data_IF_787119833623
#
_entry.id   IF_787119833623
#
_cell.length_a   1.000
_cell.length_b   1.000
_cell.length_c   1.000
_cell.angle_alpha   90.00
_cell.angle_beta   90.00
_cell.angle_gamma   90.00
#
_symmetry.space_group_name_H-M   'P 1'
#
loop_
_entity.id
_entity.type
_entity.pdbx_description
1 polymer ?
#
# COMPACT_ATOMS: atom_id res chain seq x y z
N UNK A 1 -19.52 9.57 39.85
CA UNK A 1 -18.21 9.65 40.11
C UNK A 1 -17.46 8.74 38.77
N UNK A 2 -17.28 9.17 37.51
CA UNK A 2 -17.14 8.39 36.70
C UNK A 2 -15.62 8.38 35.99
N UNK A 3 -14.99 8.06 36.37
CA UNK A 3 -13.61 8.17 36.21
C UNK A 3 -13.54 7.90 34.27
N UNK A 4 -13.25 8.79 33.58
CA UNK A 4 -13.00 8.78 32.17
C UNK A 4 -11.61 8.19 31.93
N UNK A 5 -11.21 7.19 32.09
CA UNK A 5 -9.68 6.47 31.53
C UNK A 5 -9.63 7.19 30.16
N UNK A 6 -8.85 7.73 30.17
CA UNK A 6 -7.93 8.52 28.71
C UNK A 6 -7.01 7.56 28.78
N UNK A 7 -7.41 6.44 27.22
CA UNK A 7 -6.10 5.68 27.22
C UNK A 7 -5.25 6.42 26.68
N UNK A 8 -4.09 7.54 27.09
CA UNK A 8 -2.83 8.08 26.59
C UNK A 8 -1.89 6.68 26.08
N UNK A 9 -1.47 7.63 24.83
CA UNK A 9 -0.18 7.06 24.07
C UNK A 9 0.86 6.43 25.02
N UNK A 10 0.82 5.20 25.02
CA UNK A 10 1.95 4.84 25.90
C UNK A 10 3.65 5.21 25.40
N UNK A 11 4.10 5.66 26.70
CA UNK A 11 5.42 5.85 26.57
C UNK A 11 6.30 5.00 25.30
N UNK A 12 7.31 5.37 24.78
CA UNK A 12 8.28 4.56 24.19
C UNK A 12 8.83 4.30 25.06
N UNK A 13 9.01 2.59 25.31
CA UNK A 13 10.01 1.96 26.61
C UNK A 13 11.38 1.66 25.49
N UNK A 14 12.32 2.24 26.46
CA UNK A 14 13.63 1.84 26.31
C UNK A 14 14.28 0.56 26.44
N UNK A 15 14.77 0.28 25.21
CA UNK A 15 14.89 -1.56 25.73
C UNK A 15 16.90 -1.67 25.83
N UNK A 16 17.82 -0.98 25.51
CA UNK A 16 18.57 0.01 25.48
C UNK A 16 19.07 0.68 25.34
N UNK A 17 20.12 1.44 26.49
CA UNK A 17 20.67 2.53 25.99
C UNK A 17 20.78 3.73 24.87
N UNK A 18 19.72 4.72 24.30
CA UNK A 18 19.70 5.21 23.31
C UNK A 18 18.87 4.86 22.10
N UNK A 19 18.17 3.45 22.64
CA UNK A 19 17.15 2.78 21.39
C UNK A 19 15.57 3.33 22.32
N UNK A 20 14.86 4.01 21.45
CA UNK A 20 13.74 4.27 21.68
C UNK A 20 12.50 3.26 20.72
N UNK A 21 11.78 2.08 21.88
CA UNK A 21 11.43 1.19 20.56
C UNK A 21 9.39 1.72 21.05
N UNK A 22 9.14 2.89 20.28
CA UNK A 22 7.24 3.08 20.06
C UNK A 22 6.70 1.58 19.79
N UNK A 23 5.53 1.36 20.75
CA UNK A 23 4.41 0.19 20.50
C UNK A 23 4.11 0.29 18.98
N UNK A 24 3.79 -1.19 19.18
CA UNK A 24 2.39 -0.99 17.49
C UNK A 24 1.78 -0.37 17.55
N UNK A 25 0.72 0.03 18.35
CA UNK A 25 -0.06 0.88 18.27
C UNK A 25 0.19 2.37 18.43
N UNK A 26 1.86 2.71 18.58
CA UNK A 26 1.96 4.00 18.68
C UNK A 26 2.46 4.38 17.16
N UNK A 27 2.71 3.50 16.32
CA UNK A 27 3.27 2.91 14.89
C UNK A 27 1.81 3.54 14.22
N UNK A 28 0.79 2.43 14.23
CA UNK A 28 -0.53 2.44 13.81
C UNK A 28 -0.93 4.02 13.71
N UNK A 29 -0.78 4.73 14.68
CA UNK A 29 -1.70 5.69 15.08
C UNK A 29 -0.86 6.79 14.41
N UNK A 30 0.68 6.84 14.37
CA UNK A 30 1.60 7.87 13.54
C UNK A 30 1.31 7.44 12.03
N UNK A 31 1.36 6.87 11.85
CA UNK A 31 0.85 5.72 10.41
C UNK A 31 -0.62 7.03 9.59
N UNK A 32 -1.47 6.30 10.28
CA UNK A 32 -3.01 7.17 10.41
C UNK A 32 -2.82 8.45 10.11
N UNK A 33 -1.93 9.31 10.72
CA UNK A 33 -1.91 10.77 11.23
C UNK A 33 -1.40 11.01 9.51
N UNK A 34 -0.18 10.35 9.47
CA UNK A 34 0.90 10.86 8.20
C UNK A 34 -0.46 10.54 6.70
N UNK A 35 -1.25 9.57 6.80
CA UNK A 35 -1.96 9.21 5.54
C UNK A 35 -3.08 10.25 5.60
N UNK A 36 -3.71 10.90 6.54
CA UNK A 36 -4.59 11.50 6.30
C UNK A 36 -3.82 12.97 6.49
N UNK A 37 -2.55 13.42 6.69
CA UNK A 37 -2.28 14.75 6.77
C UNK A 37 -2.34 15.66 5.47
N UNK A 38 -2.88 14.90 4.09
CA UNK A 38 -3.29 15.88 2.93
C UNK A 38 -4.58 16.07 2.85
N UNK A 39 -5.48 16.03 3.71
CA UNK A 39 -6.80 16.21 4.27
C UNK A 39 -6.63 17.36 5.38
N UNK A 40 -7.51 18.27 4.91
CA UNK A 40 -8.15 19.28 5.70
C UNK A 40 -8.70 18.61 6.71
N UNK A 41 -8.97 19.69 8.47
CA UNK A 41 -9.39 19.02 9.49
C UNK A 41 -10.66 18.17 9.27
N UNK A 42 -11.74 18.69 8.57
CA UNK A 42 -12.91 18.61 8.58
C UNK A 42 -12.73 17.30 7.59
N UNK A 43 -12.23 17.01 6.96
CA UNK A 43 -12.25 15.86 5.99
C UNK A 43 -11.42 14.98 5.99
N UNK A 44 -10.30 14.91 7.09
CA UNK A 44 -9.71 14.07 7.81
C UNK A 44 -10.45 13.42 9.01
N UNK A 45 -11.75 14.03 9.58
CA UNK A 45 -12.71 13.64 10.61
C UNK A 45 -13.42 12.60 9.87
N UNK A 46 -14.13 13.01 8.55
CA UNK A 46 -14.62 11.99 7.98
C UNK A 46 -14.27 11.28 7.18
N UNK A 47 -12.75 11.37 6.84
CA UNK A 47 -12.16 9.83 6.74
C UNK A 47 -11.91 8.77 7.70
N UNK A 48 -11.97 9.05 8.76
CA UNK A 48 -11.76 8.33 9.95
C UNK A 48 -13.28 7.84 10.04
N UNK A 49 -14.27 8.57 9.76
CA UNK A 49 -15.82 7.80 9.86
C UNK A 49 -15.94 7.30 8.81
N UNK A 50 -15.62 7.08 7.41
CA UNK A 50 -15.31 6.15 6.47
C UNK A 50 -14.54 4.99 7.09
N UNK A 51 -13.57 4.95 7.50
CA UNK A 51 -12.95 4.14 7.93
C UNK A 51 -13.20 2.74 8.63
N UNK A 52 -14.12 3.45 10.44
CA UNK A 52 -14.57 3.19 10.75
C UNK A 52 -15.89 2.27 10.74
N UNK A 53 -16.43 2.66 9.37
CA UNK A 53 -17.99 2.70 9.02
C UNK A 53 -17.81 1.36 8.00
N UNK A 54 -17.11 1.88 6.83
CA UNK A 54 -16.63 1.12 5.37
C UNK A 54 -15.23 0.58 5.11
N UNK A 55 -14.92 -0.14 6.39
CA UNK A 55 -13.24 -0.19 6.30
C UNK A 55 -12.16 0.35 4.93
N UNK A 56 -12.54 1.19 4.58
CA UNK A 56 -12.10 2.02 3.60
C UNK A 56 -12.20 3.40 3.09
N UNK A 57 -11.45 4.37 2.98
CA UNK A 57 -11.42 5.21 2.98
C UNK A 57 -10.82 6.26 1.97
N UNK A 58 -10.99 7.35 0.55
CA UNK A 58 -10.57 7.46 -0.42
C UNK A 58 -9.32 8.69 -0.10
N UNK A 59 -7.94 8.96 0.21
CA UNK A 59 -6.82 9.34 -0.03
C UNK A 59 -6.54 10.04 -1.60
N UNK A 60 -6.05 11.48 -1.55
CA UNK A 60 -5.31 12.12 -2.24
C UNK A 60 -4.07 11.64 -2.67
N UNK A 61 -3.65 11.27 -4.11
CA UNK A 61 -2.24 10.96 -4.68
C UNK A 61 -1.47 12.28 -5.05
N UNK A 62 -0.22 12.12 -5.04
CA UNK A 62 0.59 13.02 -5.54
C UNK A 62 1.34 14.15 -4.82
N UNK A 63 1.23 13.65 -2.97
CA UNK A 63 1.43 14.76 -2.36
C UNK A 63 2.26 14.16 -1.10
N UNK A 64 1.65 13.10 -0.63
CA UNK A 64 2.86 12.41 -0.37
C UNK A 64 3.30 11.36 -0.31
N UNK A 65 2.55 10.92 -1.39
CA UNK A 65 2.75 9.28 -2.11
C UNK A 65 1.68 9.43 -3.57
N UNK A 66 2.54 8.73 -4.29
CA UNK A 66 1.61 7.88 -5.61
C UNK A 66 1.39 6.48 -5.22
N UNK A 67 0.60 6.17 -6.25
CA UNK A 67 0.38 4.75 -6.39
C UNK A 67 0.74 3.53 -7.64
N UNK A 68 1.35 3.01 -7.86
CA UNK A 68 1.57 2.14 -9.45
C UNK A 68 0.57 1.45 -8.83
N UNK A 69 -0.41 1.28 -9.83
CA UNK A 69 -1.37 0.63 -10.09
C UNK A 69 -0.81 -0.80 -11.22
N UNK A 70 -0.88 -2.55 -10.49
CA UNK A 70 -0.34 -3.37 -11.10
C UNK A 70 -1.28 -4.39 -11.55
N UNK A 71 -1.65 -4.72 -12.76
CA UNK A 71 -2.95 -6.01 -13.11
C UNK A 71 -2.48 -7.16 -12.01
N UNK A 72 -3.47 -7.64 -11.33
CA UNK A 72 -2.89 -8.91 -10.92
C UNK A 72 -2.57 -10.49 -11.65
N UNK A 73 -2.43 -10.58 -12.91
CA UNK A 73 -2.36 -11.16 -13.48
C UNK A 73 -0.50 -11.12 -13.94
N UNK A 74 -0.34 -9.58 -13.79
CA UNK A 74 1.11 -9.26 -13.56
C UNK A 74 1.93 -9.55 -12.28
N UNK A 75 1.55 -9.68 -11.36
CA UNK A 75 1.80 -9.77 -10.02
C UNK A 75 1.71 -11.59 -9.67
N UNK A 76 0.81 -11.84 -9.83
CA UNK A 76 0.95 -13.17 -10.23
C UNK A 76 1.75 -13.65 -10.77
N UNK A 77 1.95 -13.68 -12.19
CA UNK A 77 3.08 -14.11 -12.86
C UNK A 77 4.85 -13.98 -12.67
N UNK A 78 4.81 -12.53 -11.51
CA UNK A 78 6.47 -12.37 -11.34
C UNK A 78 6.41 -12.88 -10.05
N UNK A 79 5.50 -13.71 -9.29
CA UNK A 79 5.96 -14.23 -8.10
C UNK A 79 5.86 -15.87 -7.87
N UNK A 80 5.03 -16.47 -9.40
CA UNK A 80 4.47 -17.57 -9.13
C UNK A 80 3.34 -18.36 -8.49
N UNK A 81 3.06 -17.51 -7.84
CA UNK A 81 1.46 -17.29 -6.69
C UNK A 81 0.36 -17.58 -7.30
N UNK A 82 -0.76 -17.51 -6.36
CA UNK A 82 -2.41 -17.41 -7.19
C UNK A 82 -2.80 -16.28 -6.65
N UNK A 83 -3.63 -15.38 -6.97
CA UNK A 83 -4.14 -14.42 -6.44
C UNK A 83 -5.31 -14.28 -5.33
N UNK A 84 -4.92 -13.67 -4.27
CA UNK A 84 -5.38 -13.57 -3.28
C UNK A 84 -5.03 -15.00 -2.56
N UNK A 85 -3.76 -15.18 -2.67
CA UNK A 85 -3.26 -16.08 -1.67
C UNK A 85 -2.29 -15.42 -0.74
N UNK A 86 -2.20 -15.66 0.78
CA UNK A 86 -1.05 -14.86 1.29
C UNK A 86 0.71 -15.62 0.78
N UNK A 87 0.75 -16.41 0.39
CA UNK A 87 1.87 -16.57 -0.48
C UNK A 87 2.04 -15.51 -1.24
N UNK A 88 1.34 -14.90 -2.03
CA UNK A 88 2.08 -13.50 -3.13
C UNK A 88 1.89 -12.20 -2.08
N UNK A 89 1.13 -12.52 -0.57
CA UNK A 89 1.40 -11.26 0.06
C UNK A 89 2.68 -11.46 0.57
N UNK A 90 3.54 -12.69 0.99
CA UNK A 90 4.70 -12.66 1.41
C UNK A 90 6.02 -12.45 0.69
N UNK A 91 5.42 -12.83 -0.58
CA UNK A 91 6.38 -12.38 -1.65
C UNK A 91 6.39 -11.28 -1.57
N UNK A 92 5.34 -10.33 -1.87
CA UNK A 92 5.57 -9.19 -2.17
C UNK A 92 6.29 -8.07 -0.82
N UNK A 93 5.80 -9.20 0.18
CA UNK A 93 6.40 -8.12 1.37
C UNK A 93 8.33 -8.58 1.29
N UNK A 94 8.80 -9.71 1.21
CA UNK A 94 9.73 -9.85 0.72
C UNK A 94 10.64 -8.98 -1.11
N UNK A 95 9.69 -9.07 -1.59
CA UNK A 95 10.28 -8.17 -2.88
C UNK A 95 10.32 -6.06 -2.69
N UNK A 96 9.63 -5.90 -2.19
CA UNK A 96 9.21 -4.58 -1.40
C UNK A 96 10.18 -4.08 -0.64
N UNK A 97 10.52 -5.29 0.60
CA UNK A 97 11.46 -5.29 1.51
C UNK A 97 10.25 -4.18 2.58
N UNK A 98 9.05 -4.72 2.83
CA UNK A 98 7.90 -4.22 3.63
C UNK A 98 7.44 -2.86 3.23
N UNK A 99 7.79 -2.39 1.60
CA UNK A 99 7.26 -1.41 1.25
C UNK A 99 5.41 -1.64 0.67
N UNK A 100 4.51 -0.78 1.08
CA UNK A 100 3.24 -1.36 1.47
C UNK A 100 2.78 -1.09 -0.25
N UNK A 101 1.63 -2.59 -0.03
CA UNK A 101 1.18 -2.81 -1.14
C UNK A 101 -0.73 -3.00 -0.92
N UNK A 102 -1.45 -2.01 -1.34
CA UNK A 102 -3.08 -2.95 -1.67
C UNK A 102 -3.60 -3.56 -2.25
N UNK A 103 -4.11 -4.40 -1.97
CA UNK A 103 -4.77 -5.38 -2.99
C UNK A 103 -5.92 -4.85 -3.02
N UNK A 104 -6.65 -4.57 -4.50
CA UNK A 104 -8.03 -4.47 -4.91
C UNK A 104 -8.84 -5.90 -5.20
N UNK A 105 -9.00 -7.15 -4.55
CA UNK A 105 -9.92 -8.26 -5.45
C UNK A 105 -11.30 -8.01 -6.43
N UNK A 106 -11.58 -6.71 -6.19
CA UNK A 106 -12.81 -6.79 -7.32
C UNK A 106 -12.51 -6.20 -8.21
N UNK A 107 -10.86 -5.40 -8.29
CA UNK A 107 -10.68 -4.46 -9.39
C UNK A 107 -9.09 -5.50 -9.90
N UNK A 108 -9.10 -7.38 -9.43
CA UNK A 108 -7.95 -7.62 -9.70
C UNK A 108 -6.99 -6.96 -9.56
N UNK A 109 -6.33 -6.39 -8.77
CA UNK A 109 -5.63 -5.48 -8.80
C UNK A 109 -4.63 -5.37 -7.48
N UNK A 110 -3.37 -4.97 -7.75
CA UNK A 110 -2.67 -4.43 -6.66
C UNK A 110 -2.42 -2.68 -6.27
N UNK A 111 -1.68 -2.16 -5.74
CA UNK A 111 -1.03 -0.66 -5.55
C UNK A 111 0.21 -0.64 -4.92
N UNK A 112 1.15 -0.91 -5.71
CA UNK A 112 2.57 -0.14 -4.66
C UNK A 112 2.60 1.00 -4.46
N UNK A 113 2.17 1.51 -3.13
CA UNK A 113 2.57 3.01 -2.50
C UNK A 113 3.97 3.51 -2.96
N UNK A 114 4.27 4.49 -3.49
CA UNK A 114 6.05 5.14 -3.90
C UNK A 114 5.70 6.52 -3.37
N UNK A 115 7.09 6.96 -3.94
CA UNK A 115 7.21 8.21 -3.50
C UNK A 115 6.09 9.67 -4.23
N UNK A 116 6.05 10.69 -3.92
CA UNK A 116 4.90 11.13 -4.97
C UNK A 116 5.60 11.55 -6.15
N UNK A 117 6.91 11.83 -5.99
CA UNK A 117 8.02 12.25 -7.40
C UNK A 117 7.67 11.28 -8.48
N UNK A 118 7.42 10.58 -8.06
CA UNK A 118 7.87 8.84 -9.31
C UNK A 118 7.20 9.73 -10.50
N UNK A 119 5.65 9.51 -10.70
CA UNK A 119 5.28 10.03 -12.13
C UNK A 119 5.96 11.47 -12.70
N UNK A 120 6.95 12.31 -11.90
CA UNK A 120 7.66 13.60 -12.26
C UNK A 120 8.93 12.79 -12.32
N UNK A 121 9.53 11.65 -11.89
CA UNK A 121 11.15 11.26 -11.84
C UNK A 121 11.29 9.89 -13.43
N UNK A 122 10.51 9.44 -13.48
CA UNK A 122 10.63 8.33 -14.01
C UNK A 122 9.23 8.09 -15.81
N UNK A 123 9.46 9.57 -15.86
CA UNK A 123 7.96 9.48 -17.10
C UNK A 123 8.16 8.51 -17.97
N UNK A 124 9.31 7.99 -18.55
CA UNK A 124 10.15 7.06 -19.42
C UNK A 124 9.77 5.86 -19.60
N UNK A 125 9.84 5.71 -17.83
CA UNK A 125 9.24 4.05 -17.60
C UNK A 125 8.14 4.50 -17.01
N UNK A 126 6.95 5.07 -17.17
CA UNK A 126 5.52 4.48 -17.10
C UNK A 126 4.77 4.80 -18.53
N UNK A 127 5.40 5.38 -19.73
CA UNK A 127 5.15 5.34 -20.78
C UNK A 127 5.18 4.09 -21.64
N UNK A 128 6.37 2.81 -20.95
CA UNK A 128 6.46 1.79 -20.98
C UNK A 128 5.22 0.76 -20.60
N UNK A 129 5.25 1.23 -19.57
CA UNK A 129 4.22 0.19 -18.23
C UNK A 129 3.04 0.16 -18.90
N UNK A 130 2.26 0.96 -19.53
CA UNK A 130 1.03 1.66 -19.77
C UNK A 130 0.74 0.61 -21.09
N UNK A 131 1.43 -0.09 -21.78
CA UNK A 131 1.78 -0.85 -22.61
C UNK A 131 1.62 -2.53 -21.74
N UNK A 132 1.89 -2.69 -20.82
CA UNK A 132 1.40 -3.55 -19.72
C UNK A 132 0.35 -3.46 -18.78
N UNK A 133 -0.68 -2.40 -18.95
CA UNK A 133 -1.84 -1.54 -18.10
C UNK A 133 -1.20 -1.40 -16.83
N UNK A 134 -0.09 -0.96 -16.89
CA UNK A 134 0.23 -0.04 -15.25
C UNK A 134 0.52 1.23 -15.45
N UNK A 135 -0.14 1.68 -14.59
CA UNK A 135 -0.42 3.52 -14.27
C UNK A 135 -0.46 3.39 -13.25
N UNK A 136 0.54 4.65 -12.91
CA UNK A 136 0.83 5.07 -11.55
C UNK A 136 -0.24 6.70 -11.35
N UNK A 137 -0.69 6.54 -10.36
CA UNK A 137 -1.58 7.35 -10.04
C UNK A 137 -0.94 8.25 -8.95
N UNK A 138 -1.01 9.69 -9.86
CA UNK A 138 -0.26 10.75 -9.27
C UNK A 138 -1.45 11.80 -8.68
N UNK A 139 -0.85 13.31 -8.48
CA UNK A 139 -1.87 14.47 -8.34
C UNK A 139 -2.90 14.42 -9.63
N UNK A 140 -4.13 14.68 -8.85
CA UNK A 140 -5.39 14.41 -9.15
C UNK A 140 -6.05 13.34 -9.24
N UNK A 141 -5.65 12.24 -8.99
CA UNK A 141 -5.81 10.95 -8.68
C UNK A 141 -6.25 10.64 -6.87
N UNK A 142 -7.71 9.84 -6.82
CA UNK A 142 -7.46 9.27 -5.62
C UNK A 142 -7.43 7.57 -5.15
N UNK A 143 -6.83 7.44 -4.11
CA UNK A 143 -6.90 5.68 -3.73
C UNK A 143 -7.68 5.07 -2.92
N UNK A 144 -8.28 4.64 -3.07
CA UNK A 144 -9.19 3.90 -1.76
C UNK A 144 -8.18 3.60 -1.07
N UNK A 145 -7.98 3.68 0.17
CA UNK A 145 -6.78 3.10 1.31
C UNK A 145 -7.63 2.15 2.22
N UNK A 146 -7.31 1.01 2.71
CA UNK A 146 -8.03 0.45 3.65
C UNK A 146 -7.51 1.15 4.98
N UNK A 147 -8.29 0.80 6.15
CA UNK A 147 -8.41 0.72 7.40
C UNK A 147 -7.10 0.05 7.68
N UNK A 148 -5.66 0.51 8.70
CA UNK A 148 -4.62 -0.56 8.88
C UNK A 148 -4.19 -1.38 9.30
N UNK A 149 -5.94 -1.99 10.02
CA UNK A 149 -5.58 -3.20 10.77
C UNK A 149 -6.24 -4.44 9.52
N UNK A 150 -6.80 -4.01 8.19
CA UNK A 150 -7.20 -4.82 7.22
C UNK A 150 -6.35 -5.56 6.54
N UNK A 151 -5.46 -6.65 7.20
CA UNK A 151 -4.07 -7.09 6.43
C UNK A 151 -4.01 -8.58 5.91
N UNK A 152 -5.00 -8.92 5.43
CA UNK A 152 -5.56 -10.20 4.95
C UNK A 152 -6.80 -9.92 4.29
N UNK A 153 -7.49 -10.77 3.39
CA UNK A 153 -8.08 -10.95 1.88
C UNK A 153 -9.47 -11.17 2.99
N UNK A 154 -10.78 -10.51 2.86
CA UNK A 154 -11.96 -10.80 3.55
C UNK A 154 -13.25 -10.53 2.76
N UNK A 155 -13.96 -10.92 2.34
CA UNK A 155 -15.02 -11.14 1.54
C UNK A 155 -15.83 -9.67 1.78
N UNK A 156 -15.77 -8.87 3.27
CA UNK A 156 -16.53 -8.42 3.95
C UNK A 156 -15.95 -6.59 4.08
N UNK A 157 -14.71 -6.92 2.76
CA UNK A 157 -13.80 -5.36 2.71
C UNK A 157 -13.46 -5.44 1.06
N UNK A 158 -13.59 -4.43 1.32
CA UNK A 158 -13.29 -3.86 -0.06
C UNK A 158 -12.11 -4.53 -0.90
N UNK A 159 -10.78 -3.87 -0.05
CA UNK A 159 -9.76 -4.27 -0.09
C UNK A 159 -8.84 -3.90 1.01
N UNK A 160 -7.66 -5.10 0.85
CA UNK A 160 -7.10 -4.54 2.41
C UNK A 160 -5.81 -4.81 1.61
N UNK A 161 -4.93 -4.10 3.05
CA UNK A 161 -2.82 -4.75 3.12
C UNK A 161 -2.76 -5.92 2.74
N UNK A 162 -1.85 -5.83 1.44
CA UNK A 162 -1.09 -7.26 0.99
C UNK A 162 -0.13 -7.26 1.49
N UNK A 163 1.00 -5.96 1.85
CA UNK A 163 1.75 -5.70 2.76
C UNK A 163 1.39 -4.50 3.73
N UNK A 164 1.47 -4.11 4.36
CA UNK A 164 1.25 -3.54 5.38
C UNK A 164 2.00 -2.37 5.33
N UNK A 165 1.39 -1.07 5.63
CA UNK A 165 2.37 0.17 6.36
C UNK A 165 3.44 -0.10 7.22
N UNK A 166 4.71 -0.64 8.11
CA UNK A 166 5.54 -0.65 9.15
C UNK A 166 5.66 0.17 9.43
N UNK A 167 5.75 1.49 9.34
CA UNK A 167 5.50 3.01 9.69
C UNK A 167 5.69 3.73 9.06
N UNK A 168 4.90 5.28 9.65
CA UNK A 168 4.88 6.35 9.05
C UNK A 168 5.96 6.48 7.45
N UNK A 169 5.23 7.27 6.56
CA UNK A 169 6.26 7.15 5.26
C UNK A 169 7.19 6.32 4.69
N UNK A 170 7.35 5.02 5.25
CA UNK A 170 7.72 3.45 4.28
C UNK A 170 6.79 3.51 3.20
N UNK A 171 7.73 3.72 1.77
CA UNK A 171 7.09 3.36 0.72
C UNK A 171 8.10 2.57 -0.13
N UNK A 172 7.19 1.94 -1.32
CA UNK A 172 8.02 1.25 -1.98
C UNK A 172 9.09 1.95 -2.83
N UNK A 173 10.57 1.30 -2.72
CA UNK A 173 11.33 1.70 -3.76
C UNK A 173 10.77 1.77 -5.23
N UNK A 174 11.16 3.06 -6.29
CA UNK A 174 10.60 2.79 -7.53
C UNK A 174 11.22 1.75 -8.33
N UNK A 175 12.59 1.49 -8.02
CA UNK A 175 13.63 0.36 -8.77
C UNK A 175 12.90 -0.75 -8.56
N UNK A 176 12.23 -1.24 -7.16
CA UNK A 176 11.94 -2.69 -6.84
C UNK A 176 10.66 -2.70 -7.28
N UNK A 177 10.23 -1.59 -7.45
CA UNK A 177 8.49 -1.62 -8.68
C UNK A 177 9.04 -2.08 -10.00
N UNK A 178 9.76 -1.51 -10.56
CA UNK A 178 10.35 -1.74 -12.06
C UNK A 178 10.48 -2.61 -12.36
N UNK A 179 11.21 -3.88 -11.01
CA UNK A 179 11.77 -5.13 -11.00
C UNK A 179 10.94 -6.04 -11.28
N UNK A 180 9.68 -5.64 -10.14
CA UNK A 180 8.66 -6.35 -10.69
C UNK A 180 7.73 -6.86 -11.77
N UNK A 181 7.52 -5.15 -12.56
CA UNK A 181 6.59 -5.31 -13.50
C UNK A 181 7.88 -6.08 -14.64
N UNK A 182 9.34 -5.54 -14.97
CA UNK A 182 9.51 -6.56 -15.64
C UNK A 182 9.74 -8.07 -15.64
N UNK A 183 9.95 -8.69 -14.39
CA UNK A 183 9.95 -10.12 -14.06
C UNK A 183 8.82 -10.34 -14.46
N UNK A 184 7.41 -9.87 -14.10
CA UNK A 184 6.18 -10.58 -14.83
C UNK A 184 5.73 -10.41 -15.89
N UNK A 185 6.09 -9.34 -16.92
CA UNK A 185 6.16 -9.49 -18.17
C UNK A 185 7.00 -10.24 -19.14
N UNK A 186 8.43 -10.23 -18.59
CA UNK A 186 8.92 -11.68 -18.84
C UNK A 186 8.39 -12.95 -18.72
N UNK A 187 7.78 -12.99 -17.45
CA UNK A 187 7.12 -14.35 -17.22
C UNK A 187 6.04 -14.71 -17.83
N UNK A 188 4.70 -13.49 -18.08
CA UNK A 188 3.85 -13.60 -19.13
C UNK A 188 3.79 -14.20 -20.47
N UNK A 189 5.02 -13.13 -20.94
CA UNK A 189 5.79 -13.25 -22.58
C UNK A 189 6.01 -15.13 -23.09
N UNK A 190 6.77 -15.20 -21.31
CA UNK A 190 7.26 -16.92 -21.64
C UNK A 190 6.41 -17.96 -21.39
N UNK A 191 4.90 -17.43 -20.77
CA UNK A 191 3.52 -18.22 -21.29
C UNK A 191 2.94 -18.43 -22.11
N UNK A 192 2.67 -17.21 -22.99
CA UNK A 192 2.33 -17.06 -24.41
C UNK A 192 3.20 -17.43 -25.58
N UNK A 193 4.41 -17.91 -25.11
CA UNK A 193 5.31 -18.62 -26.09
C UNK A 193 5.17 -20.31 -25.74
N UNK A 194 4.80 -20.88 -24.78
CA UNK A 194 4.63 -22.14 -24.53
C UNK A 194 3.37 -22.86 -24.78
N UNK A 195 2.01 -21.72 -24.89
CA UNK A 195 0.97 -22.07 -25.50
C UNK A 195 0.80 -22.27 -26.91
N UNK A 196 1.90 -21.64 -27.86
CA UNK A 196 2.01 -21.92 -29.43
C UNK A 196 2.85 -23.24 -29.90
#
# INVERSE_FOLDING_TARGET
MSSEDTEGARRPVQTEPGVLVHSGADRRLATEHWLLSTLTDRKRQAARREWERNGITALPMGTLMSAVRLPASLVVAATGGRFLSGEVDRMLGEIFEGGPVICDPGGHRYYALVPASVPRTWPDALDDWRAHEVECLGKGYHLCVPRLDITRHDEAYVSYWSVPMPSMATLCTPLRVARLIAAGVHALGAQAGADR
#
